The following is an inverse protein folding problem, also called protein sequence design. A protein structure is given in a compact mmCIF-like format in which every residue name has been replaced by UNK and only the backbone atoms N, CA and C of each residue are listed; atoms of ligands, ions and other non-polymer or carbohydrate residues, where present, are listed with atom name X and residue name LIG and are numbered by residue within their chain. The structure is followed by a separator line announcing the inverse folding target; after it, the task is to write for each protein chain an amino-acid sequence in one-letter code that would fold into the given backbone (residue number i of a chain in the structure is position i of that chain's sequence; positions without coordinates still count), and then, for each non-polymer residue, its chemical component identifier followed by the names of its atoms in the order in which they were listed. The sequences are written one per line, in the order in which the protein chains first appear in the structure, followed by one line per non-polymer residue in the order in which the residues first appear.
data_IF_114562230046
#
_entry.id   IF_114562230046
#
_cell.length_a   1.000
_cell.length_b   1.000
_cell.length_c   1.000
_cell.angle_alpha   90.00
_cell.angle_beta   90.00
_cell.angle_gamma   90.00
#
_symmetry.space_group_name_H-M   'P 1'
#
loop_
_entity.id
_entity.type
_entity.pdbx_description
1 polymer ?
#
# COMPACT_ATOMS: atom_id res chain seq x y z
N UNK A 1 -1.79 -52.02 -55.92
CA UNK A 1 -1.74 -50.56 -55.01
C UNK A 1 -0.50 -50.01 -54.78
N UNK A 2 0.00 -49.04 -55.09
CA UNK A 2 1.45 -47.93 -54.28
C UNK A 2 2.08 -47.07 -54.92
N UNK A 3 0.86 -46.02 -55.66
CA UNK A 3 1.13 -45.39 -56.97
C UNK A 3 -0.04 -43.81 -55.96
N UNK A 4 -0.43 -43.90 -55.07
CA UNK A 4 -1.04 -43.06 -55.06
C UNK A 4 -0.83 -41.91 -53.57
N UNK A 5 0.15 -42.28 -52.34
CA UNK A 5 0.43 -41.98 -51.12
C UNK A 5 1.65 -41.10 -51.25
N UNK A 6 2.48 -40.28 -52.18
CA UNK A 6 3.65 -39.82 -52.65
C UNK A 6 3.31 -38.40 -52.98
N UNK A 7 1.97 -37.92 -53.26
CA UNK A 7 1.72 -36.89 -53.99
C UNK A 7 0.96 -36.20 -53.00
N UNK A 8 0.35 -36.82 -52.12
CA UNK A 8 -0.77 -36.26 -51.12
C UNK A 8 -0.16 -35.76 -49.86
N UNK A 9 1.26 -36.60 -49.51
CA UNK A 9 2.47 -35.80 -48.54
C UNK A 9 2.82 -34.95 -48.81
N UNK A 10 3.22 -34.62 -50.07
CA UNK A 10 3.97 -33.60 -50.34
C UNK A 10 3.14 -32.15 -50.66
N UNK A 11 2.24 -32.48 -50.51
CA UNK A 11 0.89 -31.34 -50.57
C UNK A 11 0.60 -30.49 -49.21
N UNK A 12 1.00 -31.86 -48.43
CA UNK A 12 0.43 -31.68 -47.51
C UNK A 12 1.85 -31.03 -46.27
N UNK A 13 3.17 -31.50 -46.67
CA UNK A 13 4.45 -30.78 -46.29
C UNK A 13 4.78 -29.38 -46.94
N UNK A 14 4.36 -29.04 -48.02
CA UNK A 14 4.26 -27.47 -48.37
C UNK A 14 3.53 -26.90 -48.08
N UNK A 15 2.18 -27.72 -47.63
CA UNK A 15 1.20 -26.38 -47.07
C UNK A 15 1.44 -26.12 -45.55
N UNK A 16 2.24 -27.12 -44.69
CA UNK A 16 3.06 -27.02 -43.11
C UNK A 16 3.76 -25.97 -43.12
N UNK A 17 4.47 -26.22 -44.11
CA UNK A 17 5.69 -24.99 -44.62
C UNK A 17 4.96 -23.89 -44.37
N UNK A 18 4.37 -23.63 -45.29
CA UNK A 18 3.82 -22.75 -45.56
C UNK A 18 3.11 -21.71 -44.62
N UNK A 19 2.72 -22.39 -44.11
CA UNK A 19 1.71 -22.11 -42.55
C UNK A 19 2.05 -21.48 -41.23
N UNK A 20 3.84 -22.28 -41.59
CA UNK A 20 4.54 -22.09 -40.30
C UNK A 20 5.62 -20.80 -40.68
N UNK A 21 5.88 -20.57 -42.08
CA UNK A 21 6.20 -19.34 -42.29
C UNK A 21 5.57 -17.94 -42.16
N UNK A 22 4.15 -17.97 -42.30
CA UNK A 22 3.47 -17.09 -42.51
C UNK A 22 2.68 -17.05 -40.87
N UNK A 23 2.93 -18.09 -39.77
CA UNK A 23 2.82 -18.00 -38.63
C UNK A 23 4.26 -17.29 -38.08
N UNK A 24 5.04 -17.17 -38.83
CA UNK A 24 6.30 -17.03 -38.07
C UNK A 24 6.50 -15.30 -38.82
N UNK A 25 6.64 -15.24 -39.88
CA UNK A 25 6.07 -13.65 -39.98
C UNK A 25 5.33 -13.11 -39.71
N UNK A 26 3.86 -13.22 -39.32
CA UNK A 26 2.81 -12.38 -38.78
C UNK A 26 2.52 -12.15 -37.41
N UNK A 27 3.40 -13.61 -36.91
CA UNK A 27 3.73 -13.03 -35.02
C UNK A 27 4.73 -11.99 -34.79
N UNK A 28 5.87 -11.49 -35.48
CA UNK A 28 6.30 -10.19 -35.43
C UNK A 28 5.60 -8.65 -35.84
N UNK A 29 4.50 -8.90 -36.86
CA UNK A 29 3.88 -8.20 -37.41
C UNK A 29 2.86 -7.74 -36.61
N UNK A 30 2.19 -8.77 -36.02
CA UNK A 30 0.73 -8.74 -35.03
C UNK A 30 1.65 -7.95 -33.70
N UNK A 31 2.32 -8.65 -33.12
CA UNK A 31 3.25 -7.84 -32.37
C UNK A 31 3.54 -6.70 -32.10
N UNK A 32 4.14 -6.26 -33.35
CA UNK A 32 4.54 -4.81 -33.60
C UNK A 32 3.43 -4.01 -33.69
N UNK A 33 2.31 -3.89 -34.34
CA UNK A 33 1.33 -3.49 -34.54
C UNK A 33 0.39 -2.97 -33.25
N UNK A 34 0.19 -4.62 -32.23
CA UNK A 34 -0.14 -4.35 -30.92
C UNK A 34 0.91 -3.54 -30.03
N UNK A 35 1.81 -3.56 -30.08
CA UNK A 35 3.27 -2.38 -29.53
C UNK A 35 3.02 -1.27 -30.14
N UNK A 36 2.84 -0.93 -31.69
CA UNK A 36 2.50 0.44 -32.22
C UNK A 36 1.18 0.90 -31.88
N UNK A 37 0.26 0.10 -31.62
CA UNK A 37 -1.55 0.82 -31.22
C UNK A 37 -1.26 0.98 -29.85
N UNK A 38 -0.58 0.35 -29.01
CA UNK A 38 -1.03 0.42 -27.55
C UNK A 38 0.04 2.02 -26.85
N UNK A 39 1.14 1.95 -27.79
CA UNK A 39 2.15 3.13 -27.79
C UNK A 39 1.57 4.68 -28.08
N UNK A 40 1.03 4.19 -28.99
CA UNK A 40 0.04 5.46 -30.12
C UNK A 40 -1.16 5.95 -29.42
N UNK A 41 -1.74 4.71 -28.83
CA UNK A 41 -2.98 4.99 -28.04
C UNK A 41 -2.71 5.86 -26.67
N UNK A 42 -1.84 5.48 -26.27
CA UNK A 42 -1.19 5.73 -24.76
C UNK A 42 -0.67 7.71 -25.12
N UNK A 43 -0.18 7.62 -25.85
CA UNK A 43 0.33 8.93 -26.69
C UNK A 43 -1.02 10.48 -26.57
N UNK A 44 -2.01 9.77 -27.26
CA UNK A 44 -3.03 10.42 -28.13
C UNK A 44 -4.02 10.76 -26.41
N UNK A 45 -4.25 9.93 -24.98
CA UNK A 45 -4.85 9.64 -24.08
C UNK A 45 -4.64 10.25 -23.07
N UNK A 46 -2.74 10.76 -22.99
CA UNK A 46 -2.07 10.67 -21.71
C UNK A 46 -2.05 12.51 -21.49
N UNK A 47 -1.98 12.65 -21.07
CA UNK A 47 -1.28 14.30 -20.47
C UNK A 47 -0.16 14.36 -20.53
N UNK A 48 0.49 14.62 -21.88
CA UNK A 48 2.42 14.77 -21.59
C UNK A 48 2.58 15.41 -19.94
N UNK A 49 3.05 13.62 -19.42
CA UNK A 49 3.83 13.96 -18.28
C UNK A 49 5.38 14.27 -19.18
N UNK A 50 5.61 15.79 -18.22
CA UNK A 50 6.95 16.35 -18.73
C UNK A 50 8.41 15.60 -18.00
N UNK A 51 9.28 16.01 -18.10
CA UNK A 51 10.64 15.33 -17.94
C UNK A 51 10.45 15.25 -16.31
N UNK A 52 9.84 16.32 -15.51
CA UNK A 52 9.79 16.72 -13.80
C UNK A 52 9.09 15.41 -13.46
N UNK A 53 8.49 14.35 -13.93
CA UNK A 53 7.72 13.51 -13.11
C UNK A 53 8.25 12.25 -13.55
N UNK A 54 9.50 11.55 -13.95
CA UNK A 54 10.39 10.87 -13.99
C UNK A 54 11.26 10.88 -12.83
N UNK A 55 11.98 11.82 -12.42
CA UNK A 55 13.01 11.85 -11.54
C UNK A 55 12.62 11.46 -10.00
N UNK A 56 13.66 10.90 -9.10
CA UNK A 56 13.63 10.57 -7.82
C UNK A 56 12.86 11.58 -6.92
N UNK A 57 11.62 11.12 -6.57
CA UNK A 57 10.92 11.88 -6.03
C UNK A 57 11.02 12.42 -4.74
N UNK A 58 11.81 12.09 -4.22
CA UNK A 58 12.66 13.41 -2.97
C UNK A 58 13.15 14.78 -3.10
N UNK A 59 13.65 14.80 -4.65
CA UNK A 59 14.11 16.41 -4.87
C UNK A 59 13.08 17.29 -5.11
N UNK A 60 11.89 16.70 -5.44
CA UNK A 60 10.80 17.85 -6.06
C UNK A 60 10.06 17.70 -4.27
N UNK A 61 10.18 17.43 -3.52
CA UNK A 61 9.27 17.60 -1.91
C UNK A 61 10.17 18.11 -1.42
N UNK A 62 9.14 18.79 -0.51
CA UNK A 62 9.86 19.37 0.78
C UNK A 62 9.31 18.51 2.09
N UNK A 63 10.07 18.64 3.07
CA UNK A 63 9.71 18.02 4.41
C UNK A 63 9.79 18.53 5.70
N UNK A 64 8.64 19.34 6.11
CA UNK A 64 8.74 19.63 7.55
C UNK A 64 8.14 18.89 8.20
N UNK A 65 9.72 18.02 9.15
CA UNK A 65 9.26 16.95 10.33
C UNK A 65 9.26 18.00 11.46
N UNK A 66 8.45 17.00 12.40
CA UNK A 66 8.02 17.22 13.84
C UNK A 66 7.54 18.77 14.15
N UNK A 67 6.68 18.75 13.40
CA UNK A 67 6.19 19.83 13.52
C UNK A 67 5.01 19.98 14.68
N UNK A 68 4.74 18.75 15.18
CA UNK A 68 3.86 18.36 16.19
C UNK A 68 4.74 17.17 16.70
N UNK A 69 5.42 17.24 18.11
CA UNK A 69 5.69 15.91 18.83
C UNK A 69 5.00 15.64 19.70
N UNK A 70 5.39 14.35 20.64
CA UNK A 70 4.58 13.64 21.16
C UNK A 70 4.68 14.18 22.55
N UNK A 71 3.70 14.89 23.24
CA UNK A 71 3.63 15.42 24.97
C UNK A 71 4.23 15.08 25.76
N UNK A 72 4.52 13.66 26.17
CA UNK A 72 5.58 12.55 26.93
C UNK A 72 6.52 11.79 25.83
N UNK A 73 7.65 11.37 27.15
CA UNK A 73 8.39 10.64 26.25
C UNK A 73 7.85 9.39 26.00
N UNK A 74 7.79 8.09 24.85
CA UNK A 74 7.13 7.20 24.24
C UNK A 74 8.27 6.15 24.46
N UNK A 75 7.92 4.94 25.38
CA UNK A 75 8.43 3.94 25.71
C UNK A 75 8.92 2.76 24.35
N UNK A 76 10.50 2.48 24.43
CA UNK A 76 10.61 2.41 22.99
C UNK A 76 10.20 0.75 22.80
N UNK A 77 9.55 0.29 23.81
CA UNK A 77 9.01 -1.15 23.15
C UNK A 77 7.44 -1.32 22.85
N UNK A 78 7.39 0.22 22.80
CA UNK A 78 5.52 0.39 21.90
C UNK A 78 6.02 0.31 20.69
N UNK A 79 4.09 0.11 20.12
CA UNK A 79 4.54 -0.02 18.43
C UNK A 79 3.82 1.43 17.91
N UNK A 80 4.63 2.09 16.99
CA UNK A 80 4.36 3.27 16.35
C UNK A 80 3.38 2.91 15.02
N UNK A 81 2.45 3.21 15.29
CA UNK A 81 1.37 3.63 14.12
C UNK A 81 1.84 4.49 12.77
N UNK A 82 2.46 3.95 11.77
CA UNK A 82 2.28 4.63 10.77
C UNK A 82 1.47 5.43 9.70
N UNK A 83 0.91 6.40 9.65
CA UNK A 83 0.11 6.81 9.26
C UNK A 83 0.72 7.47 7.50
N UNK A 84 0.17 8.07 6.66
CA UNK A 84 -0.08 8.95 5.82
C UNK A 84 -1.38 9.17 5.08
N UNK A 85 -1.63 10.70 4.90
CA UNK A 85 -3.03 11.24 4.40
C UNK A 85 -2.34 12.10 3.26
N UNK A 86 -3.15 12.82 2.66
CA UNK A 86 -3.66 14.16 2.06
C UNK A 86 -4.05 14.61 2.63
N UNK A 87 -3.75 16.44 3.22
CA UNK A 87 -4.60 17.55 3.68
C UNK A 87 -6.20 17.28 3.58
N UNK A 88 -6.31 16.75 2.24
CA UNK A 88 -7.65 17.29 2.00
C UNK A 88 -8.74 15.12 2.93
N UNK A 89 -8.08 14.75 3.33
CA UNK A 89 -8.72 13.76 4.70
C UNK A 89 -8.81 14.47 5.81
N UNK A 90 -8.13 15.84 6.29
CA UNK A 90 -8.50 16.49 7.27
C UNK A 90 -9.49 16.92 7.45
N UNK A 91 -10.46 16.10 8.54
CA UNK A 91 -11.59 16.20 8.77
C UNK A 91 -11.57 15.75 10.59
N UNK A 92 -12.71 16.03 11.30
CA UNK A 92 -12.94 16.09 12.62
C UNK A 92 -12.50 13.98 12.79
N UNK A 93 -12.96 13.47 11.41
CA UNK A 93 -13.19 11.78 11.60
C UNK A 93 -12.09 11.51 11.66
N UNK A 94 -11.02 11.50 11.69
CA UNK A 94 -9.54 11.45 11.95
C UNK A 94 -8.89 11.04 13.33
N UNK A 95 -9.58 11.66 13.99
CA UNK A 95 -9.86 11.59 15.44
C UNK A 95 -10.59 10.17 15.75
N UNK A 96 -11.83 9.38 15.28
CA UNK A 96 -11.63 7.90 15.58
C UNK A 96 -10.49 7.19 15.38
N UNK A 97 -10.10 7.42 14.30
CA UNK A 97 -8.84 6.64 14.04
C UNK A 97 -7.66 6.65 15.17
N UNK A 98 -7.28 7.59 15.33
CA UNK A 98 -6.49 8.00 16.81
C UNK A 98 -6.91 7.41 17.42
N UNK A 99 -8.44 7.59 18.45
CA UNK A 99 -8.94 6.98 19.54
C UNK A 99 -8.65 5.32 19.34
N UNK A 100 -8.74 4.78 18.48
CA UNK A 100 -8.99 3.41 18.32
C UNK A 100 -7.52 2.84 18.27
N UNK A 101 -6.60 3.48 18.34
CA UNK A 101 -4.85 2.83 18.57
C UNK A 101 -4.30 2.97 19.76
N UNK A 102 -3.94 3.00 20.89
CA UNK A 102 -3.90 3.27 22.02
C UNK A 102 -1.85 3.51 22.03
N UNK A 103 -1.27 3.53 21.33
CA UNK A 103 -0.15 3.50 21.35
C UNK A 103 0.49 4.93 20.49
N UNK A 104 1.40 4.79 20.18
CA UNK A 104 2.17 6.16 19.77
C UNK A 104 1.47 6.33 17.99
N UNK A 105 1.62 7.07 17.36
CA UNK A 105 1.09 7.32 15.88
C UNK A 105 2.25 8.32 15.43
N UNK A 106 2.87 8.23 14.48
CA UNK A 106 3.46 8.71 13.78
C UNK A 106 2.76 9.48 11.89
N UNK A 107 2.41 10.75 12.20
CA UNK A 107 1.80 10.79 10.93
C UNK A 107 2.20 11.94 9.64
N UNK A 108 2.41 11.55 8.40
CA UNK A 108 2.62 12.48 7.35
C UNK A 108 1.52 12.27 6.19
N UNK A 109 1.29 14.20 6.67
CA UNK A 109 0.21 14.87 5.73
C UNK A 109 1.01 15.57 4.70
N UNK A 110 0.39 15.34 3.34
CA UNK A 110 0.57 15.71 1.92
C UNK A 110 -0.02 16.92 2.20
N UNK A 111 0.51 18.21 2.17
CA UNK A 111 -0.01 19.19 1.48
C UNK A 111 -0.25 19.51 0.50
N UNK A 112 -1.46 20.31 -0.58
CA UNK A 112 -1.10 20.62 -1.58
C UNK A 112 0.26 21.60 -1.74
N UNK A 113 0.13 23.01 -0.89
CA UNK A 113 1.15 23.76 -1.05
C UNK A 113 2.09 23.76 0.11
N UNK A 114 2.52 24.89 0.14
CA UNK A 114 3.13 25.83 1.30
C UNK A 114 2.48 26.45 2.14
N UNK A 115 1.69 27.07 1.43
CA UNK A 115 0.60 28.11 2.24
C UNK A 115 -0.43 27.41 2.90
N UNK A 116 -0.58 26.11 3.11
CA UNK A 116 -1.56 25.19 3.79
C UNK A 116 -0.58 24.72 4.74
N UNK A 117 0.37 25.09 5.02
CA UNK A 117 1.12 24.33 6.46
C UNK A 117 0.22 25.71 7.72
N UNK A 118 0.20 26.52 8.06
CA UNK A 118 -0.10 27.32 8.85
C UNK A 118 -1.66 26.77 9.50
N UNK A 119 -2.82 26.48 8.25
CA UNK A 119 -3.70 25.84 8.20
C UNK A 119 -3.95 24.32 9.37
N UNK A 120 -3.17 23.64 8.65
CA UNK A 120 -2.95 21.97 8.72
C UNK A 120 -2.81 21.85 10.72
N UNK A 121 -1.32 22.85 10.64
CA UNK A 121 -0.87 22.54 11.79
C UNK A 121 -2.19 23.32 12.95
N UNK A 122 -2.51 24.32 12.73
CA UNK A 122 -3.56 24.98 13.53
C UNK A 122 -4.85 23.77 13.88
N UNK A 123 -5.33 22.97 12.50
CA UNK A 123 -6.51 21.99 12.71
C UNK A 123 -5.82 20.83 13.22
N UNK A 124 -4.55 20.38 13.09
CA UNK A 124 -4.19 19.44 13.83
C UNK A 124 -4.11 19.42 15.21
N UNK A 125 -3.49 21.19 16.18
CA UNK A 125 -3.45 20.96 17.31
C UNK A 125 -4.71 21.33 17.81
N UNK A 126 -6.25 21.63 17.02
CA UNK A 126 -7.14 21.62 17.59
C UNK A 126 -8.06 20.68 18.23
N UNK A 127 -7.52 19.75 17.16
CA UNK A 127 -8.51 18.54 17.23
C UNK A 127 -7.53 17.39 18.31
N UNK A 128 -6.51 18.05 18.20
CA UNK A 128 -5.50 17.38 19.69
C UNK A 128 -6.00 17.82 21.11
N UNK A 129 -6.13 18.73 21.27
CA UNK A 129 -6.67 19.76 22.21
C UNK A 129 -7.63 18.91 22.99
N UNK A 130 -8.52 18.81 21.55
CA UNK A 130 -10.35 18.40 22.09
C UNK A 130 -10.48 17.07 22.23
N UNK A 131 -9.25 15.92 21.58
CA UNK A 131 -9.52 14.68 21.79
C UNK A 131 -8.59 14.42 23.02
N UNK A 132 -7.91 14.85 23.28
CA UNK A 132 -6.44 14.58 24.07
C UNK A 132 -5.30 13.51 23.73
N UNK A 133 -4.92 13.38 22.75
CA UNK A 133 -4.16 12.58 21.74
C UNK A 133 -2.41 13.65 22.70
N UNK A 134 -1.70 12.36 23.40
CA UNK A 134 -1.05 12.48 23.99
C UNK A 134 0.13 11.84 23.49
N UNK A 135 0.48 11.06 22.36
CA UNK A 135 1.64 10.38 21.68
C UNK A 135 1.36 10.60 19.84
N UNK A 136 1.11 12.12 19.42
CA UNK A 136 1.02 12.22 18.32
C UNK A 136 2.15 12.84 17.81
N UNK A 137 3.10 12.37 16.57
CA UNK A 137 4.15 12.78 15.70
C UNK A 137 3.18 13.35 14.55
N UNK A 138 3.76 14.42 14.41
CA UNK A 138 3.37 14.91 12.87
C UNK A 138 3.87 15.38 12.34
N UNK A 139 4.48 15.38 10.61
CA UNK A 139 4.93 15.92 9.65
C UNK A 139 4.25 16.31 8.42
N UNK A 140 5.01 17.59 7.82
CA UNK A 140 3.46 18.33 6.67
C UNK A 140 5.02 17.55 5.04
N UNK A 141 4.68 17.11 4.21
CA UNK A 141 5.18 17.04 2.93
C UNK A 141 4.57 17.88 2.30
N UNK A 142 5.52 18.78 1.45
CA UNK A 142 4.61 19.74 0.20
C UNK A 142 5.18 19.51 -1.00
N UNK A 143 5.18 20.15 -2.15
CA UNK A 143 6.06 20.33 -3.31
C UNK A 143 6.71 21.19 -3.14
N UNK A 144 7.96 21.93 -4.07
CA UNK A 144 8.43 23.13 -3.78
C UNK A 144 7.91 23.97 -4.37
N UNK A 145 8.07 25.22 -4.52
CA UNK A 145 7.63 26.41 -5.19
C UNK A 145 8.96 27.27 -5.90
N UNK A 146 9.10 26.90 -7.27
CA UNK A 146 10.26 27.35 -7.71
C UNK A 146 11.61 26.78 -7.59
N UNK A 147 11.45 25.84 -7.40
CA UNK A 147 12.67 24.91 -7.03
C UNK A 147 13.46 24.62 -5.16
N UNK A 148 12.46 25.65 -4.24
CA UNK A 148 12.67 26.22 -2.98
C UNK A 148 11.86 25.34 -2.14
N UNK A 149 12.65 25.28 -0.52
CA UNK A 149 12.13 24.62 0.29
C UNK A 149 11.48 26.16 1.02
N UNK A 150 10.21 26.65 1.48
CA UNK A 150 9.75 27.13 2.13
C UNK A 150 10.51 27.23 3.76
N UNK A 151 11.43 28.62 4.02
CA UNK A 151 12.25 28.04 5.22
C UNK A 151 11.69 28.92 6.16
N UNK A 152 10.28 29.60 5.81
CA UNK A 152 9.84 29.85 7.08
C UNK A 152 9.56 29.47 8.31
N UNK A 153 9.65 30.58 9.34
CA UNK A 153 9.10 29.85 10.82
C UNK A 153 7.86 29.56 11.41
N UNK A 154 7.81 28.49 11.77
CA UNK A 154 6.18 27.73 12.07
C UNK A 154 5.53 29.05 13.03
N UNK A 155 6.47 29.89 13.76
CA UNK A 155 5.85 30.78 14.67
C UNK A 155 5.23 32.16 13.93
N UNK A 156 5.58 32.52 12.84
CA UNK A 156 4.77 33.76 12.40
C UNK A 156 3.39 33.34 11.94
N UNK A 157 2.84 32.01 11.92
CA UNK A 157 1.61 31.93 11.44
C UNK A 157 0.30 32.86 12.11
N UNK A 158 -0.14 33.63 11.68
CA UNK A 158 -1.45 34.34 12.18
C UNK A 158 -2.68 33.87 12.45
N UNK A 159 -3.47 35.01 12.73
CA UNK A 159 -4.82 34.37 12.86
C UNK A 159 -5.72 34.48 11.97
N UNK A 160 -5.43 34.03 10.34
CA UNK A 160 -5.85 34.06 9.36
C UNK A 160 -6.74 33.15 8.93
N UNK A 161 -8.48 32.95 9.01
CA UNK A 161 -9.44 31.80 8.74
C UNK A 161 -8.65 30.65 7.85
N UNK A 162 -9.11 29.73 8.26
CA UNK A 162 -8.90 28.57 6.99
C UNK A 162 -10.00 28.31 5.93
N UNK A 163 -9.91 28.68 5.47
CA UNK A 163 -10.82 29.12 3.89
C UNK A 163 -10.80 27.31 3.49
N UNK A 164 -12.03 26.73 3.61
CA UNK A 164 -11.55 25.38 3.67
C UNK A 164 -12.45 24.87 1.86
N UNK A 165 -12.32 26.24 0.92
CA UNK A 165 -12.96 25.95 -0.26
C UNK A 165 -11.36 25.01 -1.03
N UNK A 166 -11.21 24.19 -0.47
CA UNK A 166 -10.22 23.16 -1.39
C UNK A 166 -11.03 22.93 -2.94
N UNK A 167 -10.92 23.20 -4.05
CA UNK A 167 -10.83 22.79 -5.13
C UNK A 167 -10.72 21.13 -5.37
N UNK A 168 -11.61 19.69 -5.94
CA UNK A 168 -11.44 19.09 -6.42
C UNK A 168 -10.13 18.70 -6.49
N UNK A 169 -8.97 17.64 -6.16
CA UNK A 169 -7.51 16.94 -7.13
C UNK A 169 -8.11 16.83 -8.61
N UNK A 170 -6.96 17.60 -8.81
CA UNK A 170 -6.90 16.91 -10.57
C UNK A 170 -5.85 15.69 -10.58
N UNK A 171 -6.30 14.67 -11.79
CA UNK A 171 -5.81 13.90 -11.76
C UNK A 171 -4.16 13.44 -11.63
N UNK A 172 -3.49 14.58 -12.00
CA UNK A 172 -2.02 14.86 -11.91
C UNK A 172 -1.55 14.82 -10.68
N UNK A 173 -2.60 15.50 -9.76
CA UNK A 173 -2.15 15.88 -8.12
C UNK A 173 -2.12 14.31 -7.76
N UNK A 174 -3.45 13.76 -8.15
CA UNK A 174 -3.36 12.17 -7.35
C UNK A 174 -2.74 11.48 -7.60
N UNK A 175 -1.72 11.19 -9.04
CA UNK A 175 -0.97 10.61 -9.64
C UNK A 175 0.52 10.59 -9.37
N UNK A 176 0.90 12.38 -8.87
CA UNK A 176 1.87 12.60 -8.15
C UNK A 176 1.97 12.41 -6.63
N UNK A 177 0.85 11.73 -6.34
CA UNK A 177 0.62 11.58 -4.65
C UNK A 177 2.05 10.86 -3.85
N UNK A 178 2.99 11.52 -3.39
CA UNK A 178 3.96 10.34 -2.98
C UNK A 178 4.17 9.34 -1.63
N UNK A 179 3.20 8.62 -2.04
CA UNK A 179 2.76 7.59 -0.92
C UNK A 179 3.53 7.24 -0.19
N UNK A 180 4.97 6.06 -0.86
CA UNK A 180 6.29 5.89 -0.34
C UNK A 180 7.00 6.76 0.70
N UNK A 181 7.58 7.92 0.22
CA UNK A 181 8.23 9.10 0.34
C UNK A 181 7.51 9.12 2.10
N UNK A 182 5.94 9.62 1.88
CA UNK A 182 5.26 9.77 3.10
C UNK A 182 4.81 8.82 4.26
N UNK A 183 5.34 7.19 4.18
CA UNK A 183 5.71 6.11 4.88
C UNK A 183 6.62 6.71 5.65
N UNK A 184 8.06 6.69 4.53
CA UNK A 184 9.07 6.48 5.16
C UNK A 184 9.59 7.87 6.04
N UNK A 185 8.89 9.21 5.36
CA UNK A 185 9.05 10.55 6.19
C UNK A 185 8.24 10.24 7.89
N UNK A 186 7.52 9.32 7.66
CA UNK A 186 6.57 9.26 9.21
C UNK A 186 7.39 8.45 10.16
N UNK A 187 8.18 7.16 9.10
CA UNK A 187 9.39 6.04 9.83
C UNK A 187 10.09 7.17 10.17
N UNK A 188 10.63 7.89 10.14
CA UNK A 188 12.03 8.20 10.10
C UNK A 188 12.47 8.82 11.48
N UNK A 189 11.89 9.78 11.84
CA UNK A 189 11.49 9.84 13.37
C UNK A 189 11.39 9.76 14.37
N UNK A 190 10.90 8.44 14.20
CA UNK A 190 10.25 7.57 15.57
C UNK A 190 11.31 6.91 16.60
N UNK A 191 11.26 6.52 17.83
CA UNK A 191 12.19 6.21 19.04
C UNK A 191 11.71 4.51 18.87
N UNK A 192 10.43 4.02 18.69
CA UNK A 192 10.02 2.40 18.85
C UNK A 192 10.79 1.90 18.34
N UNK A 193 10.95 0.48 18.88
CA UNK A 193 11.48 -0.70 18.63
C UNK A 193 10.82 -1.57 17.34
N UNK A 194 9.20 -1.15 17.12
CA UNK A 194 8.06 -1.99 16.78
C UNK A 194 7.42 -0.89 15.40
N UNK A 195 7.41 -1.17 14.36
CA UNK A 195 6.09 -0.67 14.17
C UNK A 195 5.08 -1.35 13.41
N UNK A 196 4.05 -0.14 12.84
CA UNK A 196 2.80 -0.96 11.80
C UNK A 196 2.35 0.14 11.14
N UNK A 197 3.02 -0.28 9.69
CA UNK A 197 2.41 0.64 8.78
C UNK A 197 0.79 0.63 7.84
N UNK A 198 0.00 1.79 8.45
CA UNK A 198 -1.37 1.45 7.98
C UNK A 198 -2.10 2.42 6.89
N UNK A 199 -3.55 2.49 6.30
CA UNK A 199 -3.97 3.11 6.13
C UNK A 199 -4.94 4.11 7.04
N UNK A 200 -5.42 5.34 6.84
CA UNK A 200 -6.10 6.24 7.92
C UNK A 200 -7.60 5.86 8.07
N UNK A 201 -7.92 5.09 7.06
CA UNK A 201 -9.03 4.23 7.15
C UNK A 201 -9.61 3.07 7.77
N UNK A 202 -8.39 2.16 8.33
CA UNK A 202 -8.16 1.11 8.94
C UNK A 202 -8.29 0.90 10.40
N UNK A 203 -9.07 0.37 11.19
CA UNK A 203 -9.73 -0.01 12.50
C UNK A 203 -8.95 -0.98 12.82
N UNK A 204 -8.82 -0.56 14.04
CA UNK A 204 -8.04 -2.02 14.95
C UNK A 204 -8.73 -2.83 16.04
N UNK A 205 -8.73 -4.27 16.03
CA UNK A 205 -9.59 -4.80 17.08
C UNK A 205 -9.35 -4.15 18.45
N UNK A 206 -10.16 -4.77 19.78
CA UNK A 206 -9.66 -3.86 20.83
C UNK A 206 -8.16 -4.36 21.59
N UNK A 207 -7.65 -3.46 22.38
CA UNK A 207 -6.20 -3.50 22.49
C UNK A 207 -5.39 -4.15 21.53
N UNK A 208 -5.57 -3.29 20.46
CA UNK A 208 -4.58 -4.03 19.52
C UNK A 208 -2.95 -3.84 19.96
N UNK A 209 -2.77 -2.73 19.64
CA UNK A 209 -1.18 -2.28 20.12
C UNK A 209 -0.55 -2.87 21.32
N UNK A 210 -1.90 -3.37 22.61
CA UNK A 210 -0.87 -3.43 24.12
C UNK A 210 -0.68 -4.80 23.65
N UNK A 211 -1.95 -5.74 23.29
CA UNK A 211 -0.97 -7.41 23.12
C UNK A 211 -0.36 -7.65 21.96
N UNK A 212 -0.60 -6.66 20.79
CA UNK A 212 0.78 -7.36 19.91
C UNK A 212 1.87 -6.64 19.83
N UNK A 213 2.53 -5.65 21.07
CA UNK A 213 3.64 -5.24 21.49
C UNK A 213 4.03 -6.22 22.41
N UNK A 214 3.04 -7.19 23.06
CA UNK A 214 3.68 -8.38 23.98
C UNK A 214 4.23 -9.27 23.39
N UNK A 215 3.47 -9.57 22.10
CA UNK A 215 3.85 -10.68 21.29
C UNK A 215 5.16 -10.15 20.29
N UNK A 216 5.22 -9.17 20.16
CA UNK A 216 6.58 -8.22 19.38
C UNK A 216 7.68 -8.36 20.16
N UNK A 217 7.87 -7.83 21.40
CA UNK A 217 9.29 -7.98 22.24
C UNK A 217 9.50 -9.23 22.05
N UNK A 218 8.64 -10.62 22.43
CA UNK A 218 9.13 -12.19 22.32
C UNK A 218 9.40 -12.68 21.44
N UNK A 219 8.51 -12.38 20.50
CA UNK A 219 8.85 -12.98 18.76
C UNK A 219 10.13 -11.97 17.40
N UNK A 220 9.65 -10.35 17.77
CA UNK A 220 10.77 -10.04 17.53
C UNK A 220 11.94 -9.77 17.80
N UNK A 221 13.02 -9.89 17.16
CA UNK A 221 14.93 -9.90 17.50
C UNK A 221 15.62 -9.51 16.79
N UNK A 222 16.09 -8.44 16.69
CA UNK A 222 17.49 -8.02 15.57
C UNK A 222 18.15 -8.73 15.31
N UNK A 223 18.39 -9.98 15.49
CA UNK A 223 19.15 -11.27 14.82
C UNK A 223 18.22 -12.02 13.74
N UNK A 224 16.90 -12.16 14.20
CA UNK A 224 15.62 -12.79 13.32
C UNK A 224 14.91 -11.67 12.16
N UNK A 225 15.23 -12.07 11.02
CA UNK A 225 14.14 -11.48 9.86
C UNK A 225 12.87 -12.46 9.79
N UNK A 226 12.15 -11.47 10.68
CA UNK A 226 10.77 -11.80 11.21
C UNK A 226 9.74 -10.82 11.00
N UNK A 227 8.42 -11.19 10.81
CA UNK A 227 7.15 -9.94 10.60
C UNK A 227 6.44 -10.97 11.55
N UNK A 228 5.51 -10.17 11.80
CA UNK A 228 3.91 -10.43 12.61
C UNK A 228 2.82 -9.83 11.61
N UNK A 229 2.47 -10.96 10.78
CA UNK A 229 1.50 -10.69 10.13
C UNK A 229 -0.11 -11.04 10.62
N UNK A 230 -1.50 -10.23 10.25
CA UNK A 230 -2.80 -10.16 11.01
C UNK A 230 -3.65 -10.36 9.99
N UNK A 231 -4.58 -10.69 10.61
CA UNK A 231 -5.93 -11.01 9.30
C UNK A 231 -6.80 -9.65 9.03
N UNK A 232 -7.16 -9.43 8.15
CA UNK A 232 -7.75 -8.06 7.42
C UNK A 232 -9.31 -7.98 6.94
N UNK A 233 -10.09 -7.48 7.50
CA UNK A 233 -11.62 -7.11 7.17
C UNK A 233 -12.24 -6.33 6.84
N UNK A 234 -13.51 -6.25 6.35
CA UNK A 234 -14.30 -5.77 5.29
C UNK A 234 -15.36 -5.26 6.30
N UNK A 235 -16.14 -4.49 6.80
CA UNK A 235 -17.36 -4.23 6.88
C UNK A 235 -18.33 -3.33 6.72
N UNK A 236 -19.59 -3.75 6.29
CA UNK A 236 -20.56 -3.17 5.05
C UNK A 236 -21.10 -2.30 6.39
N UNK A 237 -21.66 -2.67 6.94
CA UNK A 237 -22.22 -1.79 8.66
C UNK A 237 -21.48 -0.62 8.59
N UNK A 238 -21.97 0.01 8.61
CA UNK A 238 -20.73 1.42 9.19
C UNK A 238 -20.77 1.79 10.96
N UNK A 239 -21.92 1.29 11.18
CA UNK A 239 -23.08 1.53 12.63
C UNK A 239 -22.13 0.58 13.92
N UNK A 240 -21.57 -0.95 13.64
CA UNK A 240 -21.32 -1.79 14.13
C UNK A 240 -20.16 -2.39 14.01
N UNK A 241 -19.06 -1.80 14.13
CA UNK A 241 -17.44 -1.67 14.34
C UNK A 241 -17.26 -3.26 15.54
N UNK A 242 -16.72 -4.34 14.66
CA UNK A 242 -16.38 -5.29 15.65
C UNK A 242 -14.99 -4.78 16.30
N UNK A 243 -15.32 -5.36 17.49
CA UNK A 243 -13.81 -5.01 18.52
C UNK A 243 -13.33 -6.19 18.95
N UNK A 244 -14.58 -7.68 19.06
CA UNK A 244 -13.68 -9.03 19.44
C UNK A 244 -13.83 -9.34 17.70
N UNK A 245 -12.96 -11.06 18.21
CA UNK A 245 -13.10 -11.87 17.00
C UNK A 245 -14.51 -12.48 17.00
N UNK A 246 -15.59 -12.30 17.74
CA UNK A 246 -16.61 -13.20 17.88
C UNK A 246 -17.38 -12.07 17.34
N UNK A 247 -17.27 -10.84 17.31
CA UNK A 247 -18.70 -9.95 16.67
C UNK A 247 -17.81 -9.41 15.22
N UNK A 248 -16.80 -10.04 14.84
CA UNK A 248 -16.11 -10.23 13.18
C UNK A 248 -17.09 -11.29 12.71
N UNK A 249 -16.86 -12.04 13.40
CA UNK A 249 -17.18 -13.41 12.88
C UNK A 249 -18.76 -13.08 12.87
N UNK A 250 -19.62 -12.65 13.49
CA UNK A 250 -20.90 -12.21 13.31
C UNK A 250 -21.53 -11.38 12.51
N UNK A 251 -20.69 -10.00 12.28
CA UNK A 251 -20.81 -9.54 10.94
C UNK A 251 -20.81 -10.46 9.44
N UNK A 252 -19.22 -11.41 9.75
CA UNK A 252 -19.13 -12.07 8.46
C UNK A 252 -20.62 -13.13 8.06
N UNK A 253 -21.31 -13.93 9.31
CA UNK A 253 -22.14 -14.76 9.37
C UNK A 253 -23.33 -14.04 8.96
N UNK A 254 -23.86 -12.71 9.44
CA UNK A 254 -24.84 -11.87 8.94
C UNK A 254 -24.81 -11.30 7.88
N UNK A 255 -23.60 -11.76 6.51
CA UNK A 255 -23.57 -11.15 5.27
C UNK A 255 -23.18 -9.26 5.49
N UNK A 256 -22.68 -8.69 6.61
CA UNK A 256 -22.32 -7.45 6.94
C UNK A 256 -20.71 -7.57 7.24
N UNK A 257 -19.64 -8.40 6.73
CA UNK A 257 -18.40 -8.36 6.30
C UNK A 257 -18.04 -9.44 5.46
N UNK A 258 -16.51 -9.37 5.14
CA UNK A 258 -15.85 -10.17 4.55
C UNK A 258 -14.43 -9.74 4.44
N UNK A 259 -13.42 -11.22 4.24
CA UNK A 259 -12.17 -10.84 4.23
C UNK A 259 -12.08 -9.33 2.72
N UNK A 260 -10.76 -8.45 3.36
CA UNK A 260 -10.47 -7.39 2.75
C UNK A 260 -10.29 -7.33 1.13
N UNK A 261 -11.17 -6.85 0.69
CA UNK A 261 -11.33 -6.79 -0.96
C UNK A 261 -11.40 -7.91 -1.38
N UNK A 262 -12.61 -9.10 -0.82
CA UNK A 262 -12.93 -10.34 -1.57
C UNK A 262 -13.65 -9.93 -2.79
N UNK A 263 -13.96 -9.03 -3.31
CA UNK A 263 -15.33 -9.10 -4.41
C UNK A 263 -13.97 -8.51 -5.22
N UNK A 264 -13.21 -7.09 -5.08
CA UNK A 264 -12.06 -6.30 -5.73
C UNK A 264 -10.80 -6.77 -6.48
N UNK A 265 -10.40 -7.13 -5.45
CA UNK A 265 -9.22 -8.40 -5.36
C UNK A 265 -8.98 -9.36 -4.91
N UNK A 266 -9.89 -10.30 -5.00
CA UNK A 266 -10.08 -11.45 -4.39
C UNK A 266 -8.68 -12.31 -4.03
N UNK A 267 -8.22 -13.30 -3.34
CA UNK A 267 -7.17 -13.96 -3.44
C UNK A 267 -5.72 -12.93 -2.47
N UNK A 268 -6.17 -11.68 -2.76
CA UNK A 268 -5.08 -10.34 -2.21
C UNK A 268 -4.58 -11.07 -0.45
N UNK A 269 -5.80 -10.79 0.64
CA UNK A 269 -5.50 -10.69 1.47
C UNK A 269 -6.32 -12.66 2.01
N UNK A 270 -6.54 -13.26 1.64
CA UNK A 270 -6.84 -14.68 2.12
C UNK A 270 -5.35 -15.21 2.60
N UNK A 271 -5.91 -15.70 3.66
CA UNK A 271 -4.81 -16.57 5.21
C UNK A 271 -5.51 -17.48 5.22
N UNK A 272 -5.12 -19.01 5.00
CA UNK A 272 -5.49 -20.09 5.62
C UNK A 272 -6.09 -20.30 6.73
N UNK A 273 -6.48 -21.20 7.36
CA UNK A 273 -7.16 -21.26 8.76
C UNK A 273 -8.20 -20.48 9.37
N UNK A 274 -8.75 -19.83 8.51
CA UNK A 274 -9.67 -18.90 8.41
C UNK A 274 -11.54 -19.55 9.49
N UNK A 275 -11.47 -20.30 9.25
CA UNK A 275 -12.64 -20.98 10.11
C UNK A 275 -11.91 -21.34 11.36
N UNK A 276 -10.74 -22.14 11.56
CA UNK A 276 -10.02 -22.77 12.79
C UNK A 276 -10.52 -21.06 13.99
N UNK A 277 -9.59 -20.13 13.29
CA UNK A 277 -9.41 -19.03 13.59
C UNK A 277 -10.47 -18.24 14.20
N UNK A 278 -11.88 -18.37 13.83
CA UNK A 278 -12.93 -17.40 14.05
C UNK A 278 -13.46 -18.91 15.34
N UNK A 279 -14.06 -20.01 15.04
CA UNK A 279 -13.55 -21.58 15.79
C UNK A 279 -13.04 -21.19 17.57
N UNK A 280 -12.27 -20.78 17.36
CA UNK A 280 -11.21 -21.01 18.80
C UNK A 280 -10.90 -19.68 19.54
N UNK A 281 -11.60 -19.78 20.88
CA UNK A 281 -11.61 -19.09 21.56
C UNK A 281 -10.73 -17.84 22.02
N UNK A 282 -10.94 -16.61 21.32
CA UNK A 282 -9.88 -15.20 22.24
C UNK A 282 -9.19 -15.08 23.25
N UNK A 283 -8.10 -14.69 23.33
CA UNK A 283 -7.36 -14.95 24.63
C UNK A 283 -6.52 -13.17 24.53
N UNK A 284 -7.56 -12.29 25.35
CA UNK A 284 -6.80 -11.23 25.98
C UNK A 284 -6.03 -11.20 26.34
N UNK A 285 -5.55 -12.32 27.04
CA UNK A 285 -4.02 -11.92 27.90
C UNK A 285 -2.85 -12.27 27.59
N UNK A 286 -3.20 -13.51 26.51
CA UNK A 286 -1.78 -14.33 26.23
C UNK A 286 -2.00 -14.33 24.67
N UNK A 287 -1.89 -13.62 23.85
CA UNK A 287 -1.78 -13.69 22.10
C UNK A 287 -1.03 -14.28 21.50
N UNK A 288 -1.41 -15.41 20.83
CA UNK A 288 -0.17 -16.44 20.22
C UNK A 288 -0.04 -16.36 18.99
N UNK A 289 1.17 -16.75 18.19
CA UNK A 289 1.50 -16.51 17.05
C UNK A 289 1.49 -18.48 16.67
N UNK A 290 0.65 -18.67 15.75
CA UNK A 290 0.82 -19.75 14.45
C UNK A 290 1.82 -20.23 14.48
N UNK A 291 1.92 -21.46 15.07
CA UNK A 291 3.63 -22.28 14.90
C UNK A 291 4.18 -22.36 13.03
N UNK A 292 3.04 -22.45 11.93
CA UNK A 292 3.63 -22.44 10.98
C UNK A 292 3.28 -20.80 10.47
N UNK A 293 5.03 -21.17 9.62
CA UNK A 293 5.08 -20.09 8.80
C UNK A 293 4.25 -19.79 7.80
N UNK A 294 3.93 -18.99 7.49
CA UNK A 294 3.14 -18.18 6.09
C UNK A 294 4.39 -17.74 4.84
N UNK A 295 4.19 -18.86 3.83
CA UNK A 295 5.08 -19.04 2.59
C UNK A 295 4.40 -17.66 2.12
N UNK A 296 5.28 -16.76 1.71
CA UNK A 296 4.55 -15.76 0.56
C UNK A 296 5.10 -16.22 -0.83
N UNK A 297 3.91 -16.22 -1.40
CA UNK A 297 4.04 -17.22 -2.52
C UNK A 297 3.05 -16.66 -3.83
N UNK A 298 2.20 -15.65 -2.90
CA UNK A 298 1.30 -14.68 -4.10
C UNK A 298 1.80 -13.43 -4.03
N UNK A 299 2.48 -12.55 -5.41
CA UNK A 299 2.82 -11.47 -5.64
C UNK A 299 1.75 -10.38 -5.32
N UNK A 300 0.75 -10.67 -4.98
CA UNK A 300 -0.43 -10.03 -5.21
C UNK A 300 -0.87 -10.05 -3.77
N UNK A 301 -0.33 -10.51 -2.55
CA UNK A 301 -0.88 -10.73 -1.61
C UNK A 301 -0.20 -9.14 -0.94
N UNK A 302 -0.76 -8.36 0.15
CA UNK A 302 -0.14 -7.46 0.44
C UNK A 302 -0.37 -7.74 2.09
N UNK A 303 0.30 -8.27 2.80
CA UNK A 303 0.55 -8.35 4.29
C UNK A 303 0.38 -7.11 4.85
N UNK A 304 -0.38 -7.11 6.16
CA UNK A 304 -0.31 -6.16 6.72
C UNK A 304 0.28 -6.83 8.55
N UNK A 305 1.18 -5.78 8.59
CA UNK A 305 2.02 -6.59 9.24
C UNK A 305 2.59 -5.46 10.84
N UNK A 306 3.19 -6.24 12.39
CA UNK A 306 4.19 -5.72 12.96
C UNK A 306 5.36 -6.26 12.62
N UNK A 307 6.62 -5.24 12.48
CA UNK A 307 7.87 -5.58 12.40
C UNK A 307 9.02 -4.59 12.91
N UNK A 308 10.11 -4.66 13.32
CA UNK A 308 11.16 -4.09 13.62
C UNK A 308 11.54 -2.95 13.16
N UNK A 309 11.18 -1.66 13.78
CA UNK A 309 11.82 -0.26 13.18
C UNK A 309 12.63 -0.47 11.94
N UNK A 310 13.63 -1.41 11.82
CA UNK A 310 14.94 -1.75 11.10
C UNK A 310 14.47 -2.36 9.69
N UNK A 311 13.14 -2.78 9.71
CA UNK A 311 12.82 -3.23 8.56
C UNK A 311 12.88 -2.54 7.24
N UNK A 312 13.19 -2.76 5.99
CA UNK A 312 13.23 -2.09 4.45
C UNK A 312 12.38 -0.76 4.55
N UNK A 313 13.00 0.04 3.98
CA UNK A 313 12.17 1.34 3.90
C UNK A 313 11.13 1.26 2.26
N UNK A 314 10.20 1.73 2.13
CA UNK A 314 9.50 1.40 0.86
C UNK A 314 10.86 2.04 -0.05
N UNK A 315 10.12 1.08 -0.97
CA UNK A 315 10.92 1.89 -2.39
C UNK A 315 10.64 3.22 -2.54
N UNK A 316 10.63 4.54 -2.96
CA UNK A 316 10.01 6.13 -3.30
C UNK A 316 10.04 5.92 -4.79
N UNK A 317 10.71 4.82 -5.69
CA UNK A 317 10.53 5.08 -6.83
C UNK A 317 9.07 4.51 -7.58
N UNK A 318 8.40 3.38 -6.87
CA UNK A 318 7.05 3.22 -7.07
C UNK A 318 5.97 3.85 -7.02
N UNK A 319 5.38 4.40 -8.16
CA UNK A 319 4.16 5.24 -7.82
C UNK A 319 2.84 5.01 -7.81
N UNK A 320 2.02 5.83 -6.97
CA UNK A 320 0.95 5.53 -6.69
C UNK A 320 0.13 5.91 -8.08
N UNK A 321 -1.16 4.66 -8.16
CA UNK A 321 -1.58 3.62 -7.60
C UNK A 321 -1.52 1.88 -7.75
N UNK A 322 -0.51 2.25 -8.76
CA UNK A 322 0.48 0.53 -9.12
C UNK A 322 1.14 -0.35 -7.93
N UNK A 323 1.01 -0.96 -7.30
CA UNK A 323 1.39 -2.14 -6.15
C UNK A 323 1.91 -1.25 -5.36
N UNK A 324 1.67 -0.09 -5.06
CA UNK A 324 2.68 0.64 -4.22
C UNK A 324 2.65 -0.02 -2.73
N UNK A 325 1.65 -1.04 -2.01
CA UNK A 325 1.41 -1.72 -1.45
C UNK A 325 1.81 -2.80 -0.82
N UNK A 326 2.62 -3.18 -2.33
CA UNK A 326 2.88 -4.82 -2.20
C UNK A 326 3.91 -4.52 -2.24
N UNK A 327 4.81 -3.68 -2.68
CA UNK A 327 6.41 -3.52 -3.13
C UNK A 327 7.20 -3.71 -1.24
N UNK A 328 6.76 -3.56 -0.42
CA UNK A 328 7.84 -3.69 0.86
C UNK A 328 7.39 -4.91 1.26
N UNK A 329 6.55 -5.65 1.01
CA UNK A 329 6.06 -7.53 0.91
C UNK A 329 7.19 -8.05 0.36
N UNK A 330 7.01 -7.96 -1.09
CA UNK A 330 7.99 -8.27 -1.95
C UNK A 330 9.17 -8.33 -1.67
N UNK A 331 10.01 -7.09 -0.67
CA UNK A 331 11.27 -6.71 -0.72
C UNK A 331 11.44 -7.52 1.11
N UNK A 332 10.50 -7.72 1.41
CA UNK A 332 10.84 -8.49 2.92
C UNK A 332 10.81 -9.78 2.70
N UNK A 333 10.25 -10.57 1.56
CA UNK A 333 10.22 -12.13 0.91
C UNK A 333 11.83 -12.11 0.32
N UNK A 334 12.24 -11.02 -0.49
CA UNK A 334 13.87 -11.46 -0.96
C UNK A 334 14.93 -10.83 -0.11
N UNK A 335 14.23 -10.12 0.92
CA UNK A 335 15.49 -10.08 2.48
C UNK A 335 15.28 -11.31 3.28
N UNK A 336 14.18 -12.38 2.76
CA UNK A 336 14.47 -13.53 3.36
C UNK A 336 13.65 -13.42 4.91
N UNK A 337 12.77 -12.60 5.16
CA UNK A 337 11.81 -12.40 6.55
C UNK A 337 10.81 -13.51 6.48
N UNK A 338 10.63 -13.78 7.69
CA UNK A 338 9.43 -14.83 8.22
C UNK A 338 8.36 -14.44 8.07
N UNK A 339 7.02 -15.14 7.39
CA UNK A 339 5.59 -14.00 7.84
C UNK A 339 5.32 -14.86 9.15
N UNK A 340 4.92 -14.50 10.06
CA UNK A 340 4.53 -15.61 11.37
C UNK A 340 3.02 -14.68 11.89
N UNK A 341 1.90 -15.36 11.05
CA UNK A 341 0.41 -15.41 11.87
C UNK A 341 0.57 -15.05 13.28
N UNK A 342 -0.25 -14.06 13.40
CA UNK A 342 -0.71 -14.01 14.65
C UNK A 342 -2.29 -13.91 14.70
N UNK A 343 -2.61 -14.53 16.11
CA UNK A 343 -3.98 -15.03 16.72
C UNK A 343 -4.43 -13.81 16.94
N UNK A 344 -5.73 -13.84 17.00
CA UNK A 344 -7.02 -13.21 17.47
C UNK A 344 -7.29 -11.48 17.28
N UNK A 345 -5.84 -10.99 16.71
CA UNK A 345 -5.80 -9.63 16.44
C UNK A 345 -6.02 -9.45 14.60
N UNK A 346 -6.88 -8.63 14.63
CA UNK A 346 -7.53 -8.02 13.18
C UNK A 346 -7.45 -6.69 12.83
N UNK A 347 -7.44 -6.32 11.84
CA UNK A 347 -7.61 -4.80 11.19
C UNK A 347 -9.09 -5.09 10.47
N UNK A 348 -9.95 -3.78 10.39
CA UNK A 348 -11.17 -3.72 9.39
C UNK A 348 -11.18 -2.27 8.72
N UNK A 349 -11.66 -2.25 7.79
CA UNK A 349 -12.04 -1.60 7.03
C UNK A 349 -13.80 -0.82 6.66
N UNK A 350 -14.25 0.30 7.05
CA UNK A 350 -15.51 0.26 6.77
C UNK A 350 -15.50 0.52 5.38
N UNK A 351 -16.10 -0.32 4.77
CA UNK A 351 -16.38 -0.17 3.08
C UNK A 351 -17.95 0.40 3.21
N UNK A 352 -18.40 1.03 2.12
CA UNK A 352 -19.70 0.89 1.83
C UNK A 352 -19.52 -0.48 0.02
N UNK A 353 -20.98 -0.92 0.52
CA UNK A 353 -21.25 -1.82 -0.47
C UNK A 353 -21.40 -1.74 -2.01
N UNK A 354 -20.64 -0.74 -2.32
CA UNK A 354 -20.93 -0.17 -3.70
C UNK A 354 -19.78 0.22 -5.03
N UNK A 355 -19.61 -0.95 -5.91
CA UNK A 355 -18.55 -0.53 -6.83
C UNK A 355 -19.16 0.83 -7.15
N UNK A 356 -17.62 1.53 -7.43
CA UNK A 356 -18.05 2.86 -7.62
C UNK A 356 -17.34 2.94 -8.82
N UNK A 357 -17.86 3.00 -10.00
CA UNK A 357 -17.46 2.87 -11.52
C UNK A 357 -16.60 4.37 -11.68
N UNK A 358 -16.82 5.41 -10.96
CA UNK A 358 -16.06 6.94 -11.24
C UNK A 358 -14.52 6.84 -10.45
N UNK A 359 -14.57 5.81 -9.07
CA UNK A 359 -13.66 5.79 -8.80
C UNK A 359 -12.60 4.42 -9.67
N UNK A 360 -13.26 3.53 -10.42
CA UNK A 360 -12.52 2.91 -10.66
C UNK A 360 -12.23 3.33 -12.10
N UNK A 361 -12.77 4.30 -13.20
CA UNK A 361 -12.20 5.18 -13.80
C UNK A 361 -10.56 6.01 -13.42
N UNK A 362 -11.43 6.51 -12.58
CA UNK A 362 -10.17 7.25 -12.12
C UNK A 362 -8.99 6.56 -11.76
N UNK A 363 -9.00 5.42 -11.12
CA UNK A 363 -7.73 4.37 -10.50
C UNK A 363 -7.15 4.27 -11.96
N UNK A 364 -7.51 3.47 -13.00
CA UNK A 364 -7.43 3.46 -14.92
C UNK A 364 -6.46 4.31 -14.87
N UNK A 365 -7.25 5.50 -14.95
CA UNK A 365 -6.33 6.35 -15.99
C UNK A 365 -5.26 7.53 -14.93
N UNK A 366 -4.98 6.84 -13.60
CA UNK A 366 -4.03 7.42 -12.75
C UNK A 366 -2.92 5.98 -13.15
N UNK A 367 -3.04 4.74 -12.91
CA UNK A 367 -2.12 4.15 -13.34
C UNK A 367 -1.50 3.96 -15.12
N UNK A 368 -2.54 4.61 -15.52
CA UNK A 368 -2.02 4.49 -16.60
C UNK A 368 -0.76 5.95 -17.15
N UNK A 369 -1.51 7.03 -16.20
CA UNK A 369 -0.25 8.02 -16.31
C UNK A 369 0.86 7.66 -15.57
N UNK A 370 1.31 6.74 -14.61
CA UNK A 370 2.46 5.97 -13.78
C UNK A 370 2.80 4.59 -14.31
N UNK A 371 2.42 4.19 -15.24
CA UNK A 371 2.89 2.93 -16.38
C UNK A 371 4.35 3.28 -15.96
N UNK A 372 4.79 3.88 -16.79
CA UNK A 372 6.43 4.02 -17.05
C UNK A 372 6.95 4.08 -16.26
N UNK A 373 6.77 4.91 -15.25
CA UNK A 373 7.26 5.25 -13.71
C UNK A 373 7.32 3.74 -13.20
N UNK A 374 6.60 2.90 -12.69
CA UNK A 374 5.97 2.11 -12.35
C UNK A 374 6.75 0.68 -13.32
N UNK A 375 7.00 0.53 -14.78
CA UNK A 375 7.82 -0.41 -15.24
C UNK A 375 9.41 -0.15 -15.14
N UNK A 376 9.65 1.20 -15.02
CA UNK A 376 11.16 1.66 -14.66
C UNK A 376 11.35 1.35 -12.97
N UNK A 377 10.66 1.50 -12.53
CA UNK A 377 10.98 1.69 -10.89
C UNK A 377 11.38 -0.13 -10.96
N UNK A 378 10.31 -0.97 -11.30
CA UNK A 378 10.57 -3.03 -11.31
C UNK A 378 11.62 -2.83 -11.85
N UNK A 379 11.84 -2.68 -13.09
CA UNK A 379 13.11 -3.01 -13.03
C UNK A 379 14.50 -2.57 -12.39
N UNK A 380 14.72 -1.64 -11.93
CA UNK A 380 15.57 -1.32 -10.78
C UNK A 380 15.02 -2.05 -9.66
N UNK A 381 14.54 -2.55 -9.12
CA UNK A 381 14.01 -2.86 -7.89
C UNK A 381 14.39 -4.78 -8.56
N UNK A 382 14.22 -5.29 -9.09
CA UNK A 382 14.62 -6.16 -9.53
C UNK A 382 15.95 -6.64 -9.74
N UNK A 383 16.86 -5.63 -10.38
CA UNK A 383 18.60 -5.21 -10.23
C UNK A 383 19.00 -4.95 -9.05
N UNK A 384 18.56 -4.53 -8.22
CA UNK A 384 18.75 -4.59 -6.86
C UNK A 384 18.43 -5.92 -5.95
N UNK A 385 17.27 -6.35 -6.05
CA UNK A 385 17.16 -7.55 -5.06
C UNK A 385 17.47 -9.00 -5.84
N UNK A 386 17.86 -8.77 -7.29
CA UNK A 386 19.01 -9.67 -7.38
C UNK A 386 20.21 -9.74 -7.06
N UNK A 387 20.54 -8.29 -7.17
CA UNK A 387 22.02 -8.20 -6.11
C UNK A 387 22.56 -8.64 -4.88
N UNK A 388 21.45 -7.73 -3.97
CA UNK A 388 21.17 -7.76 -2.65
C UNK A 388 21.33 -9.42 -2.16
N UNK A 389 19.75 -9.63 -3.28
CA UNK A 389 18.99 -11.07 -2.37
C UNK A 389 19.37 -11.88 -3.01
N UNK A 390 20.13 -12.71 -3.78
CA UNK A 390 20.56 -13.67 -4.92
C UNK A 390 19.75 -15.14 -4.50
N UNK A 391 19.59 -15.22 -3.35
CA UNK A 391 19.46 -17.11 -2.88
C UNK A 391 17.94 -17.15 -2.67
N UNK A 392 17.12 -16.04 -2.42
CA UNK A 392 15.72 -15.71 -2.55
C UNK A 392 15.09 -15.91 -3.94
N UNK A 393 15.25 -15.21 -4.97
CA UNK A 393 15.03 -15.13 -6.05
C UNK A 393 14.21 -16.10 -6.84
N UNK A 394 14.28 -17.57 -6.19
CA UNK A 394 13.57 -18.73 -6.27
C UNK A 394 11.95 -19.04 -5.62
N UNK A 395 12.37 -18.69 -4.05
CA UNK A 395 11.60 -19.10 -3.00
C UNK A 395 10.26 -17.74 -3.11
N UNK A 396 11.05 -16.76 -3.42
CA UNK A 396 9.60 -15.41 -3.68
C UNK A 396 9.26 -15.72 -5.17
N UNK A 397 8.22 -14.98 -5.11
CA UNK A 397 6.96 -15.19 -6.62
C UNK A 397 7.73 -13.97 -7.38
N UNK A 398 7.54 -14.59 -8.84
CA UNK A 398 7.70 -13.13 -9.66
C UNK A 398 6.84 -12.07 -9.57
N UNK A 399 7.06 -11.16 -10.09
CA UNK A 399 5.87 -10.29 -10.29
C UNK A 399 5.67 -9.86 -11.68
N UNK A 400 4.11 -10.20 -11.97
CA UNK A 400 3.73 -10.00 -13.37
C UNK A 400 3.83 -8.75 -13.76
N UNK A 401 4.56 -8.35 -15.24
CA UNK A 401 4.38 -7.29 -15.81
C UNK A 401 2.51 -7.01 -16.08
N UNK A 402 2.53 -7.89 -17.07
CA UNK A 402 1.55 -7.71 -17.93
C UNK A 402 -0.06 -7.29 -17.07
N UNK A 403 -0.33 -7.38 -16.04
CA UNK A 403 -1.02 -7.48 -15.36
C UNK A 403 -1.41 -5.94 -14.57
N UNK A 404 -1.36 -5.05 -14.98
CA UNK A 404 -1.38 -3.77 -15.28
C UNK A 404 -3.04 -3.57 -15.34
N UNK A 405 -4.13 -3.55 -14.90
CA UNK A 405 -5.77 -3.81 -14.57
C UNK A 405 -6.59 -3.32 -16.43
N UNK A 406 -5.29 -2.79 -17.23
CA UNK A 406 -5.57 -2.43 -18.67
C UNK A 406 -6.54 -4.32 -18.93
N UNK A 407 -8.02 -4.26 -18.69
CA UNK A 407 -8.69 -5.50 -19.79
C UNK A 407 -9.43 -6.16 -17.97
N UNK A 408 -10.15 -6.18 -17.40
CA UNK A 408 -11.00 -7.26 -17.33
C UNK A 408 -11.90 -7.38 -18.49
N UNK A 409 -11.58 -8.14 -19.41
CA UNK A 409 -12.77 -8.67 -20.36
C UNK A 409 -13.36 -9.82 -19.34
N UNK A 410 -14.74 -9.27 -19.68
CA UNK A 410 -15.60 -10.36 -18.99
C UNK A 410 -15.64 -11.60 -19.06
#
# INVERSE_FOLDING_TARGET
MLHSTTYASRIFFTKFIVATLICLLAYPIIYFIGWTSVYYYDYFITPQLSGVHLQSDRSRWCVKENVIQPAHPIERHRITLILHMSSDYLSEDIAEQFLNWSGPIALSIVLRDSNNIECAVRFMRSIIARHGFGMLQVHFIYKKSSGQCDVNNIHRYGKLPCSNTAKPRSLIEIADYPMNMARNVARQFIITDFILISDVDLMFSDGFERRMSQVARTELKEDKKKVLVFRIFEIYNQSSAPRTKSEMGQSINNGNGDVFHAVSAYGHHDLDGRSDWFSSPENFTHTRVVPKQIRYSRYTWEPRFVGLSSVPFHDESFPYRIRANNVLGWELCRAGYEFSLVEDLFTFHRAKRVSDSDRQNENNVIQLMNRLKYERALSRWYNRMDKEYPDTKRSCPAILRRKLWYFTEE
#
